data_IF_306872371530
#
_entry.id   IF_306872371530
#
_cell.length_a   1.000
_cell.length_b   1.000
_cell.length_c   1.000
_cell.angle_alpha   90.00
_cell.angle_beta   90.00
_cell.angle_gamma   90.00
#
_symmetry.space_group_name_H-M   'P 1'
#
loop_
_entity.id
_entity.type
_entity.pdbx_description
1 polymer ?
#
# COMPACT_ATOMS: atom_id res chain seq x y z
N UNK A 1 -32.45 -10.38 -4.37
CA UNK A 1 -31.11 -9.93 -5.10
C UNK A 1 -30.91 -8.89 -5.32
N UNK A 2 -30.30 -8.16 -3.55
CA UNK A 2 -29.69 -7.40 -3.04
C UNK A 2 -28.53 -6.31 -3.73
N UNK A 3 -29.11 -5.75 -4.57
CA UNK A 3 -28.20 -4.85 -4.98
C UNK A 3 -27.47 -3.66 -4.29
N UNK A 4 -26.11 -3.67 -3.21
CA UNK A 4 -25.45 -3.72 -2.40
C UNK A 4 -24.75 -2.00 -3.11
N UNK A 5 -25.39 -0.83 -2.66
CA UNK A 5 -25.07 0.33 -3.60
C UNK A 5 -24.12 0.47 -3.16
N UNK A 6 -22.54 0.55 -4.21
CA UNK A 6 -21.29 1.21 -3.42
C UNK A 6 -21.47 2.63 -2.80
N UNK A 7 -21.17 2.32 -1.75
CA UNK A 7 -20.68 3.41 -0.93
C UNK A 7 -19.59 4.11 -1.46
N UNK A 8 -20.25 5.72 -1.64
CA UNK A 8 -19.02 6.26 -2.27
C UNK A 8 -18.14 6.27 -1.59
N UNK A 9 -16.43 5.60 -1.54
CA UNK A 9 -15.97 5.99 -0.67
C UNK A 9 -15.20 7.63 -0.76
N UNK A 10 -14.76 8.23 0.24
CA UNK A 10 -15.00 9.73 0.99
C UNK A 10 -13.22 9.16 1.17
N UNK A 11 -12.19 9.80 0.56
CA UNK A 11 -10.87 10.03 0.87
C UNK A 11 -10.55 10.21 1.92
N UNK A 12 -9.38 9.66 2.91
CA UNK A 12 -9.43 10.44 4.02
C UNK A 12 -7.92 11.36 4.23
N UNK A 13 -8.38 12.14 4.50
CA UNK A 13 -7.17 13.79 4.04
C UNK A 13 -6.31 13.37 5.42
N UNK A 14 -4.91 13.79 5.23
CA UNK A 14 -3.97 13.83 6.19
C UNK A 14 -4.33 14.94 7.44
N UNK A 15 -3.84 14.75 8.31
CA UNK A 15 -4.26 15.24 9.45
C UNK A 15 -3.34 17.10 9.61
N UNK A 16 -1.95 16.89 8.51
CA UNK A 16 -0.94 17.37 8.62
C UNK A 16 -0.77 17.90 7.37
N UNK A 17 -0.48 18.57 6.41
CA UNK A 17 0.26 18.93 5.12
C UNK A 17 -0.69 18.13 4.02
N UNK A 18 0.14 18.05 3.21
CA UNK A 18 -0.63 17.10 1.81
C UNK A 18 -0.45 15.96 2.17
N UNK A 19 -1.14 14.55 1.87
CA UNK A 19 -0.39 13.49 2.46
C UNK A 19 -1.43 12.65 1.15
N UNK A 20 -0.90 11.53 0.67
CA UNK A 20 -1.99 10.43 -0.01
C UNK A 20 -2.92 9.42 0.49
N UNK A 21 -4.02 9.32 0.13
CA UNK A 21 -4.54 8.53 -0.01
C UNK A 21 -4.69 6.93 -0.26
N UNK A 22 -3.82 6.21 -0.03
CA UNK A 22 -3.49 4.71 -0.66
C UNK A 22 -4.66 3.87 -1.27
N UNK A 23 -5.67 4.42 -0.74
CA UNK A 23 -6.46 3.93 -0.87
C UNK A 23 -7.62 4.07 -2.61
N UNK A 24 -6.90 4.97 -3.00
CA UNK A 24 -7.29 5.49 -4.10
C UNK A 24 -6.30 6.06 -5.32
N UNK A 25 -6.71 4.96 -6.72
CA UNK A 25 -5.76 5.62 -7.68
C UNK A 25 -6.59 5.83 -8.95
N UNK A 26 -6.06 7.67 -8.90
CA UNK A 26 -6.87 8.44 -10.14
C UNK A 26 -6.06 7.76 -11.17
N UNK A 27 -6.35 6.85 -12.33
CA UNK A 27 -5.50 6.88 -12.98
C UNK A 27 -5.82 8.18 -14.48
N UNK A 28 -4.75 8.41 -14.79
CA UNK A 28 -4.70 9.75 -15.72
C UNK A 28 -5.53 8.86 -17.18
N UNK A 29 -6.19 10.30 -18.00
CA UNK A 29 -7.32 9.71 -19.01
C UNK A 29 -6.51 8.39 -19.89
N UNK A 30 -5.20 9.32 -20.20
CA UNK A 30 -4.10 8.51 -21.16
C UNK A 30 -3.47 7.24 -20.62
N UNK A 31 -3.48 6.83 -19.28
CA UNK A 31 -3.65 5.41 -18.91
C UNK A 31 -4.45 4.59 -19.12
N UNK A 32 -5.55 4.95 -18.20
CA UNK A 32 -7.31 4.47 -18.94
C UNK A 32 -7.28 4.05 -20.67
N UNK A 33 -7.14 4.99 -21.15
CA UNK A 33 -7.18 4.65 -22.32
C UNK A 33 -5.85 3.90 -23.12
N UNK A 34 -5.06 3.60 -22.60
CA UNK A 34 -3.56 2.58 -22.93
C UNK A 34 -4.20 1.59 -22.16
N UNK A 35 -4.40 1.16 -21.03
CA UNK A 35 -4.95 0.21 -20.54
C UNK A 35 -6.43 -0.55 -21.18
N UNK A 36 -6.92 -0.31 -22.16
CA UNK A 36 -8.44 -0.52 -22.31
C UNK A 36 -7.72 -0.75 -23.99
N UNK A 37 -6.84 -0.13 -24.47
CA UNK A 37 -6.44 -0.45 -25.97
C UNK A 37 -5.85 -1.49 -25.77
N UNK A 38 -4.90 -1.98 -24.87
CA UNK A 38 -3.78 -3.59 -24.38
C UNK A 38 -5.55 -4.21 -24.28
N UNK A 39 -6.27 -4.25 -23.43
CA UNK A 39 -7.04 -4.95 -23.05
C UNK A 39 -7.70 -5.52 -24.30
N UNK A 40 -8.21 -4.87 -25.68
CA UNK A 40 -8.80 -4.97 -26.39
C UNK A 40 -8.36 -5.24 -27.62
N UNK A 41 -6.56 -5.28 -27.63
CA UNK A 41 -6.11 -5.70 -28.51
C UNK A 41 -5.74 -7.28 -28.54
N UNK A 42 -5.28 -7.74 -26.95
CA UNK A 42 -5.02 -8.99 -26.66
C UNK A 42 -6.42 -9.71 -26.99
N UNK A 43 -7.67 -9.68 -25.92
CA UNK A 43 -8.78 -10.16 -25.78
C UNK A 43 -9.14 -10.20 -27.41
N UNK A 44 -9.22 -9.38 -28.37
CA UNK A 44 -9.46 -9.37 -29.78
C UNK A 44 -8.73 -10.16 -30.56
N UNK A 45 -7.36 -10.54 -30.51
CA UNK A 45 -6.43 -11.21 -31.13
C UNK A 45 -6.94 -12.01 -30.81
N UNK A 46 -7.01 -13.28 -29.50
CA UNK A 46 -7.50 -14.58 -29.21
C UNK A 46 -8.56 -14.62 -29.83
N UNK A 47 -9.78 -14.00 -30.20
CA UNK A 47 -11.45 -13.83 -30.47
C UNK A 47 -11.18 -14.07 -31.87
N UNK A 48 -10.10 -13.41 -32.30
CA UNK A 48 -9.82 -13.36 -34.14
C UNK A 48 -9.28 -14.67 -34.73
N UNK A 49 -8.45 -15.67 -33.54
CA UNK A 49 -8.04 -16.60 -34.08
C UNK A 49 -9.25 -17.86 -33.82
N UNK A 50 -10.03 -17.39 -33.07
CA UNK A 50 -10.87 -19.04 -32.77
C UNK A 50 -12.53 -18.70 -33.77
N UNK A 51 -12.84 -17.32 -34.36
CA UNK A 51 -14.11 -16.85 -34.95
C UNK A 51 -14.04 -16.23 -36.08
N UNK A 52 -12.88 -16.57 -36.76
CA UNK A 52 -12.08 -15.87 -37.93
C UNK A 52 -12.61 -14.60 -38.57
N UNK A 53 -13.58 -13.86 -37.55
CA UNK A 53 -14.35 -13.17 -38.22
C UNK A 53 -14.00 -11.49 -37.58
N UNK A 54 -13.74 -10.61 -37.95
CA UNK A 54 -13.06 -9.41 -37.50
C UNK A 54 -14.19 -8.12 -36.28
N UNK A 55 -15.23 -8.09 -37.12
CA UNK A 55 -16.13 -7.42 -36.39
C UNK A 55 -16.99 -8.39 -35.14
N UNK A 56 -16.66 -9.57 -35.16
CA UNK A 56 -17.09 -9.97 -33.67
C UNK A 56 -16.25 -10.03 -32.59
N UNK A 57 -14.85 -10.10 -33.23
CA UNK A 57 -13.83 -9.54 -32.65
C UNK A 57 -13.52 -8.53 -31.87
N UNK A 58 -13.79 -7.45 -32.68
CA UNK A 58 -13.84 -6.19 -32.47
C UNK A 58 -14.62 -5.55 -31.19
N UNK A 59 -15.88 -6.18 -31.65
CA UNK A 59 -17.26 -6.46 -30.64
C UNK A 59 -16.94 -6.20 -29.11
N UNK A 60 -16.62 -7.61 -29.28
CA UNK A 60 -16.39 -8.65 -27.74
C UNK A 60 -14.84 -8.08 -26.91
N UNK A 61 -13.98 -7.69 -27.86
CA UNK A 61 -12.60 -7.14 -27.37
C UNK A 61 -13.13 -5.74 -26.72
N UNK A 62 -14.05 -5.19 -27.49
CA UNK A 62 -14.49 -3.46 -26.69
C UNK A 62 -14.79 -3.97 -25.46
N UNK A 63 -16.23 -4.87 -25.19
CA UNK A 63 -16.39 -5.13 -23.92
C UNK A 63 -15.45 -5.95 -23.12
N UNK A 64 -14.86 -6.44 -23.05
CA UNK A 64 -13.29 -6.70 -22.42
C UNK A 64 -12.18 -6.40 -21.74
N UNK A 65 -12.27 -4.98 -23.03
CA UNK A 65 -11.24 -3.73 -22.71
C UNK A 65 -11.66 -2.88 -21.33
N UNK A 66 -13.31 -2.73 -21.28
CA UNK A 66 -13.94 -1.95 -20.62
C UNK A 66 -13.89 -2.51 -19.06
N UNK A 67 -13.82 -3.91 -19.14
CA UNK A 67 -13.70 -4.79 -17.58
C UNK A 67 -12.19 -4.38 -17.45
N UNK A 68 -11.12 -4.49 -18.30
CA UNK A 68 -9.44 -4.27 -17.94
C UNK A 68 -9.13 -3.58 -17.14
N UNK A 69 -9.84 -2.25 -17.30
CA UNK A 69 -8.86 -1.34 -16.56
C UNK A 69 -9.62 -1.24 -15.27
N UNK A 70 -10.31 -1.61 -14.51
CA UNK A 70 -10.98 -1.87 -13.21
C UNK A 70 -9.87 -2.73 -12.55
N UNK A 71 -9.67 -3.93 -13.24
CA UNK A 71 -8.60 -4.95 -13.08
C UNK A 71 -7.33 -4.22 -12.71
N UNK A 72 -6.94 -3.59 -13.59
CA UNK A 72 -5.77 -2.80 -13.42
C UNK A 72 -5.24 -1.85 -11.93
N UNK A 73 -6.59 -0.56 -12.44
CA UNK A 73 -6.29 -0.25 -11.15
C UNK A 73 -6.18 -0.63 -9.75
N UNK A 74 -7.00 -1.85 -9.92
CA UNK A 74 -7.04 -2.82 -8.41
C UNK A 74 -5.42 -3.47 -8.03
N UNK A 75 -5.03 -3.69 -9.70
CA UNK A 75 -3.19 -3.88 -9.08
C UNK A 75 -2.19 -3.48 -8.96
N UNK A 76 -2.64 -1.84 -9.53
CA UNK A 76 -1.40 -0.73 -9.15
C UNK A 76 -1.95 -0.37 -7.56
N UNK A 77 -3.12 -0.52 -7.27
CA UNK A 77 -3.46 -0.09 -5.51
C UNK A 77 -2.81 -1.19 -4.97
N UNK A 78 -2.58 -2.58 -5.26
CA UNK A 78 -2.23 -3.53 -4.71
C UNK A 78 -1.22 -3.43 -4.60
N UNK A 79 -0.16 -3.35 -5.65
CA UNK A 79 1.19 -3.37 -5.65
C UNK A 79 2.01 -2.37 -4.95
N UNK A 80 1.16 -0.81 -4.97
CA UNK A 80 1.70 0.47 -4.19
C UNK A 80 1.47 0.04 -2.48
N UNK A 81 0.26 -0.88 -2.29
CA UNK A 81 0.32 -1.05 -0.80
C UNK A 81 1.17 -2.26 -0.28
N UNK A 82 1.94 -3.27 -1.25
CA UNK A 82 2.49 -4.16 -0.82
C UNK A 82 3.85 -3.22 -0.71
N UNK A 83 4.17 -2.64 -1.97
CA UNK A 83 5.78 -1.69 -1.39
C UNK A 83 5.74 -0.98 -0.36
N UNK A 84 4.40 -0.09 0.16
CA UNK A 84 4.53 0.61 1.58
C UNK A 84 4.58 -0.53 2.88
N UNK A 85 4.38 -1.54 2.53
CA UNK A 85 4.63 -2.38 3.94
C UNK A 85 5.58 -2.56 4.10
N UNK A 86 6.73 -3.06 2.65
CA UNK A 86 7.91 -3.13 3.23
C UNK A 86 8.64 -2.16 3.58
N UNK A 87 8.30 -1.04 3.47
CA UNK A 87 8.82 0.01 3.70
C UNK A 87 8.40 0.54 4.89
N UNK A 88 7.12 0.04 5.35
CA UNK A 88 6.50 0.61 7.05
C UNK A 88 7.46 -0.78 7.60
N UNK A 89 8.16 -2.30 7.28
CA UNK A 89 8.99 -2.67 8.76
C UNK A 89 10.07 -2.17 8.29
N UNK A 90 10.58 -0.98 7.71
CA UNK A 90 11.91 -0.59 7.21
C UNK A 90 11.91 0.84 8.77
N UNK A 91 10.54 1.25 8.66
CA UNK A 91 10.35 2.47 9.82
C UNK A 91 9.75 1.71 10.95
N UNK A 92 9.89 0.22 11.50
CA UNK A 92 9.38 -0.45 12.08
C UNK A 92 11.10 -0.76 13.14
N UNK A 93 12.04 -0.79 12.37
CA UNK A 93 13.26 -1.22 12.72
C UNK A 93 13.90 0.04 13.06
N UNK A 94 14.13 1.63 11.88
CA UNK A 94 14.68 2.87 12.52
C UNK A 94 13.95 3.15 14.14
N UNK A 95 12.62 3.02 14.12
CA UNK A 95 11.82 3.31 15.04
C UNK A 95 12.64 2.28 16.60
N UNK A 96 12.48 1.00 16.32
CA UNK A 96 12.66 0.00 17.14
C UNK A 96 14.43 0.38 17.68
N UNK A 97 14.94 0.66 17.05
CA UNK A 97 16.16 0.65 17.30
C UNK A 97 16.53 2.34 17.95
N UNK A 98 15.83 3.62 17.40
CA UNK A 98 15.76 4.89 18.20
C UNK A 98 15.33 4.93 19.43
N UNK A 99 13.87 4.32 20.07
CA UNK A 99 13.24 4.25 20.77
C UNK A 99 14.36 2.95 21.93
N UNK A 100 15.15 1.91 21.74
CA UNK A 100 15.99 0.92 22.22
C UNK A 100 16.58 1.68 22.81
N UNK A 101 17.66 2.73 22.05
CA UNK A 101 18.42 3.49 22.35
C UNK A 101 18.09 4.79 23.48
N UNK A 102 16.94 4.51 23.71
CA UNK A 102 16.21 5.43 24.91
C UNK A 102 15.74 6.95 24.29
N UNK A 103 15.60 7.17 23.01
CA UNK A 103 15.26 8.28 22.68
C UNK A 103 13.93 8.68 22.43
N UNK A 104 13.44 9.91 22.88
CA UNK A 104 11.72 10.47 22.88
C UNK A 104 11.45 10.01 22.05
N UNK A 105 10.01 10.33 21.57
CA UNK A 105 8.49 9.81 20.32
C UNK A 105 9.59 10.85 19.05
N UNK A 106 9.92 12.00 19.07
CA UNK A 106 9.82 13.12 18.22
C UNK A 106 11.54 13.18 17.80
N UNK A 107 12.18 12.71 18.84
CA UNK A 107 13.82 12.11 18.24
C UNK A 107 13.99 11.01 17.50
N UNK A 108 13.07 9.83 17.80
CA UNK A 108 13.28 8.80 16.96
C UNK A 108 11.91 9.06 15.17
N UNK A 109 11.19 9.20 15.39
CA UNK A 109 10.01 9.40 13.88
C UNK A 109 11.57 10.67 13.07
N UNK A 110 12.42 11.92 13.70
CA UNK A 110 13.09 12.52 13.13
C UNK A 110 14.60 11.30 12.36
N UNK A 111 14.87 10.63 13.57
CA UNK A 111 15.99 9.91 12.81
C UNK A 111 15.77 8.77 12.05
N UNK A 112 14.18 8.54 11.87
CA UNK A 112 13.42 7.15 11.03
C UNK A 112 13.51 8.15 9.95
N UNK A 113 13.52 9.42 9.77
CA UNK A 113 12.65 9.81 8.62
C UNK A 113 14.50 9.77 7.67
N UNK A 114 15.61 10.35 8.14
CA UNK A 114 16.69 10.14 7.43
C UNK A 114 17.22 8.90 7.36
N UNK A 115 17.45 7.88 8.33
CA UNK A 115 17.25 6.37 7.68
C UNK A 115 16.80 5.97 6.32
N UNK A 116 15.71 6.40 6.58
CA UNK A 116 14.33 5.97 5.38
C UNK A 116 14.81 6.52 4.29
N UNK A 117 15.15 7.59 4.20
CA UNK A 117 15.58 8.73 2.98
C UNK A 117 17.14 7.72 2.28
N UNK A 118 18.00 7.26 3.49
CA UNK A 118 19.04 6.42 2.55
C UNK A 118 18.41 5.41 1.90
N UNK A 119 17.62 4.66 2.89
CA UNK A 119 17.41 2.99 2.22
C UNK A 119 16.43 3.19 1.25
N UNK A 120 15.74 4.03 0.84
CA UNK A 120 14.38 3.83 0.05
C UNK A 120 14.91 5.12 -1.14
N UNK A 121 14.65 6.47 -0.92
CA UNK A 121 15.07 7.05 -1.47
C UNK A 121 13.87 8.83 -0.89
N UNK A 122 14.29 9.95 -0.66
CA UNK A 122 13.41 11.06 -0.42
C UNK A 122 12.16 10.66 -0.70
N UNK A 123 11.88 10.52 -2.04
CA UNK A 123 10.92 10.67 -2.64
C UNK A 123 9.91 9.09 -2.11
N UNK A 124 9.94 8.18 -1.30
CA UNK A 124 8.96 7.08 -1.41
C UNK A 124 8.05 7.56 -0.34
N UNK A 125 6.98 6.56 -0.52
CA UNK A 125 5.60 6.78 -0.09
C UNK A 125 5.79 7.16 1.53
N UNK A 126 6.73 5.93 2.08
CA UNK A 126 6.94 5.54 3.60
C UNK A 126 7.69 7.46 4.54
N UNK A 127 9.05 7.93 3.35
CA UNK A 127 9.36 8.65 3.98
C UNK A 127 8.45 10.01 3.99
N UNK A 128 7.66 10.26 3.20
CA UNK A 128 6.63 11.14 3.20
C UNK A 128 5.57 11.35 4.18
N UNK A 129 5.39 9.85 4.71
CA UNK A 129 4.56 9.67 5.55
C UNK A 129 5.21 10.00 6.99
N UNK A 130 6.57 9.66 7.37
CA UNK A 130 7.01 9.87 8.44
C UNK A 130 7.23 10.87 8.36
N UNK A 131 7.83 12.16 7.60
CA UNK A 131 7.63 13.69 7.54
C UNK A 131 6.24 13.98 8.06
N UNK A 132 5.12 13.46 7.47
CA UNK A 132 3.54 14.21 7.94
C UNK A 132 3.57 14.28 9.42
N UNK A 133 4.44 12.61 9.65
CA UNK A 133 3.96 12.32 11.50
C UNK A 133 4.50 13.40 12.35
N UNK A 134 6.49 13.80 11.45
CA UNK A 134 7.01 14.33 12.51
C UNK A 134 6.85 15.94 12.32
N UNK A 135 6.18 16.47 11.27
CA UNK A 135 5.50 17.74 11.07
C UNK A 135 4.09 17.95 11.89
N UNK A 136 3.37 16.97 12.20
CA UNK A 136 2.47 16.49 13.59
C UNK A 136 2.42 17.04 14.73
N UNK A 137 3.64 16.02 15.13
CA UNK A 137 4.35 15.85 16.38
C UNK A 137 4.61 17.45 16.25
N UNK A 138 5.46 18.13 15.73
CA UNK A 138 5.96 19.93 15.73
C UNK A 138 4.32 20.55 15.80
N UNK A 139 3.60 19.91 15.42
CA UNK A 139 2.17 21.06 15.90
C UNK A 139 1.74 20.57 17.20
N UNK A 140 2.16 19.52 17.68
CA UNK A 140 1.66 19.20 19.22
C UNK A 140 0.13 18.42 18.79
N UNK A 141 0.00 17.54 17.79
CA UNK A 141 -0.85 16.46 17.90
C UNK A 141 -0.51 15.21 18.20
N UNK A 142 -1.65 14.51 19.08
CA UNK A 142 -0.57 13.20 19.70
C UNK A 142 -0.54 12.40 18.56
N UNK A 143 0.85 11.50 18.84
CA UNK A 143 1.31 10.09 18.08
C UNK A 143 0.36 9.06 17.72
N UNK A 144 -0.49 9.05 18.87
CA UNK A 144 -1.39 8.22 18.55
C UNK A 144 -2.52 8.31 17.45
N UNK A 145 -2.98 9.70 17.38
CA UNK A 145 -3.55 10.39 16.16
C UNK A 145 -3.42 10.66 14.97
N UNK A 146 -1.87 10.79 14.60
CA UNK A 146 -1.08 10.45 13.56
C UNK A 146 -0.69 9.11 12.67
N UNK A 147 -0.77 8.37 13.90
CA UNK A 147 -0.41 6.70 13.23
C UNK A 147 -1.97 6.32 12.88
N UNK A 148 -2.93 6.54 13.73
CA UNK A 148 -4.08 6.11 13.00
C UNK A 148 -4.56 6.81 12.00
N UNK A 149 -4.53 8.39 11.68
CA UNK A 149 -5.01 8.75 10.56
C UNK A 149 -3.77 8.07 9.48
N UNK A 150 -2.72 8.34 9.41
CA UNK A 150 -1.94 7.26 8.35
C UNK A 150 -2.21 5.49 8.45
N UNK A 151 -2.88 5.21 9.19
CA UNK A 151 -3.48 3.60 9.47
C UNK A 151 -4.24 3.65 8.29
N UNK A 152 -5.52 4.65 8.34
CA UNK A 152 -6.70 5.08 7.34
C UNK A 152 -6.27 5.21 6.50
N UNK A 153 -5.43 6.12 6.10
CA UNK A 153 -5.09 6.27 5.08
C UNK A 153 -4.13 5.16 3.56
N UNK A 154 -3.41 4.68 5.10
CA UNK A 154 -2.80 3.57 3.90
C UNK A 154 -3.93 2.43 3.69
N UNK A 155 -4.22 1.71 4.36
CA UNK A 155 -6.25 0.95 4.32
C UNK A 155 -4.50 -0.39 4.50
N UNK A 156 -4.10 -0.64 5.11
CA UNK A 156 -3.06 -1.59 5.55
C UNK A 156 -3.31 -2.34 6.37
N UNK A 157 -4.38 -3.71 6.44
CA UNK A 157 -4.28 -3.65 8.09
C UNK A 157 -3.34 -4.54 8.87
N UNK A 158 -1.39 -4.43 8.78
CA UNK A 158 -0.63 -4.34 9.12
C UNK A 158 -0.55 -2.87 10.06
N UNK A 159 -0.32 -1.95 9.38
CA UNK A 159 -0.62 -0.71 10.11
C UNK A 159 -1.60 -0.35 10.83
N UNK A 160 -2.87 -0.76 9.84
CA UNK A 160 -4.17 -0.68 11.30
C UNK A 160 -3.79 -0.83 13.10
N UNK A 161 -3.43 -2.36 12.85
CA UNK A 161 -3.39 -3.30 13.98
C UNK A 161 -2.27 -2.51 14.80
N UNK A 162 -0.79 -2.37 14.16
CA UNK A 162 0.17 -1.79 14.81
C UNK A 162 -0.30 -0.41 15.12
N UNK A 163 -0.96 0.45 14.58
CA UNK A 163 -1.40 1.48 15.18
C UNK A 163 -2.44 1.49 16.38
N UNK A 164 -3.32 1.00 16.37
CA UNK A 164 -4.56 0.72 17.42
C UNK A 164 -3.42 -0.29 18.72
N UNK A 165 -2.59 -0.95 19.02
CA UNK A 165 -1.72 -1.61 19.56
C UNK A 165 -1.00 -0.80 20.33
N UNK A 166 -0.49 0.05 19.34
CA UNK A 166 0.65 1.65 19.86
C UNK A 166 -0.08 2.16 20.66
N UNK A 167 -0.99 2.98 20.16
CA UNK A 167 -1.86 3.79 20.77
C UNK A 167 -2.91 3.46 22.19
N UNK A 168 -2.80 2.54 22.42
CA UNK A 168 -3.22 1.39 23.69
C UNK A 168 -2.22 1.24 24.86
N UNK A 169 -1.19 1.20 24.22
CA UNK A 169 0.47 1.11 24.92
C UNK A 169 0.45 2.09 25.05
N UNK A 170 0.90 3.07 24.71
CA UNK A 170 1.23 4.63 24.69
C UNK A 170 0.28 5.53 25.81
N UNK A 171 -1.06 5.37 25.75
CA UNK A 171 -1.94 5.93 26.34
C UNK A 171 -1.87 5.34 28.38
N UNK A 172 -1.41 3.77 28.06
CA UNK A 172 -1.30 2.82 29.24
C UNK A 172 -0.18 2.66 30.25
N UNK A 173 0.76 3.78 29.46
CA UNK A 173 2.30 3.15 29.97
C UNK A 173 3.13 2.19 29.76
N UNK A 174 2.65 0.94 28.02
CA UNK A 174 3.08 -0.24 28.00
C UNK A 174 4.29 -0.04 27.40
N UNK A 175 5.19 -0.92 26.86
CA UNK A 175 6.34 -1.55 26.33
C UNK A 175 6.31 -1.44 25.01
N UNK A 176 6.59 0.22 24.68
CA UNK A 176 6.03 0.08 22.94
C UNK A 176 7.65 -0.50 22.17
N UNK A 177 8.06 -0.59 22.93
CA UNK A 177 9.59 -1.13 22.00
C UNK A 177 9.17 -2.84 21.69
N UNK A 178 8.32 -3.45 22.89
CA UNK A 178 7.99 -5.24 22.51
C UNK A 178 6.85 -5.01 21.25
N UNK A 179 5.79 -3.84 21.03
CA UNK A 179 4.86 -3.72 20.23
C UNK A 179 5.21 -3.57 18.84
N UNK A 180 6.77 -2.70 18.65
CA UNK A 180 7.24 -2.46 17.44
C UNK A 180 8.13 -3.63 16.84
N UNK A 181 8.96 -4.52 18.03
CA UNK A 181 9.74 -5.73 17.57
C UNK A 181 8.50 -6.75 17.61
N UNK A 182 7.52 -6.79 17.96
CA UNK A 182 6.64 -8.03 17.37
C UNK A 182 5.63 -7.58 16.52
N UNK A 183 5.45 -6.49 15.57
CA UNK A 183 4.60 -6.16 14.88
C UNK A 183 5.81 -6.52 13.55
N UNK A 184 7.56 -5.80 13.83
CA UNK A 184 8.19 -5.52 12.53
C UNK A 184 8.32 -7.43 12.55
N UNK A 185 8.63 -8.21 13.04
CA UNK A 185 8.29 -10.01 13.10
C UNK A 185 7.44 -10.50 12.27
N UNK A 186 5.92 -9.92 12.87
CA UNK A 186 4.76 -10.49 11.82
C UNK A 186 4.75 -10.08 10.66
N UNK A 187 5.39 -8.67 10.25
CA UNK A 187 5.53 -8.15 9.18
C UNK A 187 6.39 -8.83 8.08
N UNK A 188 7.51 -8.91 8.46
CA UNK A 188 9.11 -10.02 8.31
C UNK A 188 8.49 -11.63 7.57
N UNK A 189 7.56 -12.41 8.70
CA UNK A 189 7.09 -13.44 8.19
C UNK A 189 6.28 -13.29 7.11
N UNK A 190 5.40 -12.42 6.81
CA UNK A 190 4.49 -12.03 6.00
C UNK A 190 4.87 -12.21 4.77
N UNK A 191 6.03 -11.18 4.83
CA UNK A 191 6.52 -10.43 3.09
C UNK A 191 7.33 -11.76 3.00
N UNK A 192 8.08 -12.84 3.77
CA UNK A 192 8.88 -14.07 3.23
C UNK A 192 7.70 -14.91 2.60
N UNK A 193 6.65 -15.36 3.53
CA UNK A 193 5.53 -16.57 2.93
C UNK A 193 5.23 -15.92 1.63
N UNK A 194 4.62 -14.55 1.12
CA UNK A 194 4.71 -14.43 0.56
C UNK A 194 5.47 -14.18 -0.80
N UNK A 195 6.99 -14.17 -0.65
CA UNK A 195 8.08 -14.38 -1.43
C UNK A 195 8.04 -15.76 -2.39
N UNK A 196 7.76 -16.50 -1.10
CA UNK A 196 7.86 -18.16 -1.18
C UNK A 196 7.20 -18.70 -2.41
N UNK A 197 5.44 -17.78 -2.01
CA UNK A 197 4.68 -18.38 -2.65
C UNK A 197 4.33 -18.00 -4.11
N UNK A 198 5.24 -16.62 -4.76
CA UNK A 198 5.36 -16.06 -5.68
C UNK A 198 6.80 -16.71 -6.67
N UNK A 199 7.07 -17.65 -5.83
CA UNK A 199 8.37 -18.09 -6.40
C UNK A 199 7.79 -19.67 -6.83
N UNK A 200 7.10 -20.33 -6.03
CA UNK A 200 6.38 -21.43 -6.28
C UNK A 200 5.73 -21.71 -6.90
N UNK A 201 4.57 -20.67 -7.38
CA UNK A 201 3.56 -20.50 -9.06
C UNK A 201 4.63 -20.27 -10.30
N UNK A 202 5.99 -19.38 -9.99
CA UNK A 202 6.74 -18.91 -11.13
C UNK A 202 7.34 -20.06 -11.73
N UNK A 203 7.81 -20.99 -10.43
CA UNK A 203 8.54 -22.41 -10.59
C UNK A 203 7.45 -23.56 -11.44
N UNK A 204 6.50 -23.37 -10.99
CA UNK A 204 5.24 -24.52 -11.20
C UNK A 204 4.61 -24.14 -12.80
N UNK A 205 4.47 -23.06 -12.91
CA UNK A 205 4.57 -22.59 -14.25
C UNK A 205 5.13 -22.81 -15.37
N UNK A 206 6.89 -22.45 -15.11
CA UNK A 206 7.76 -23.02 -15.76
C UNK A 206 7.65 -24.43 -15.80
N UNK A 207 7.26 -25.34 -15.56
CA UNK A 207 7.59 -26.77 -15.32
C UNK A 207 6.09 -27.56 -16.13
N UNK A 208 5.20 -26.86 -16.81
CA UNK A 208 4.02 -27.05 -17.20
C UNK A 208 4.31 -26.60 -18.55
N UNK A 209 5.08 -25.91 -18.99
CA UNK A 209 5.74 -25.58 -20.45
C UNK A 209 6.75 -26.34 -20.81
#
# INVERSE_FOLDING_TARGET
MSLKKKEKYIPVQPLVGEGTDYNVYNATVKEKAAWFLIGMLVSGAVLYIFYENIFVSIIIGAICGIFFVPLRKKQVINKRKKKLTAQFRGLLDALGTSIGAGKNMFDSFTGAEEDLAVQFTPEADIVKEVRLIRIGLDNNIGIEDLLLNFAERSGIDDVRNFANVFATCYKKGGNIKDVIKNTTSIIGDKIEIQMELETMVFTAALCFN
#
